data_IF_882607690352
#
_entry.id   IF_882607690352
#
_cell.length_a   1.000
_cell.length_b   1.000
_cell.length_c   1.000
_cell.angle_alpha   90.00
_cell.angle_beta   90.00
_cell.angle_gamma   90.00
#
_symmetry.space_group_name_H-M   'P 1'
#
loop_
_entity.id
_entity.type
_entity.pdbx_description
1 polymer ?
#
# COMPACT_ATOMS: atom_id res chain seq x y z
N UNK A 1 -15.30 -25.17 7.32
CA UNK A 1 -13.82 -25.49 7.55
C UNK A 1 -13.41 -24.29 6.59
N UNK A 2 -12.45 -23.90 6.57
CA UNK A 2 -11.04 -23.05 5.25
C UNK A 2 -11.07 -24.21 4.93
N UNK A 3 -11.04 -24.56 3.45
CA UNK A 3 -10.23 -25.47 2.74
C UNK A 3 -8.76 -25.31 2.85
N UNK A 4 -7.86 -26.04 2.68
CA UNK A 4 -6.46 -26.26 3.02
C UNK A 4 -5.52 -25.12 2.25
N UNK A 5 -6.22 -25.13 0.88
CA UNK A 5 -6.01 -24.04 -0.20
C UNK A 5 -5.83 -22.47 1.12
N UNK A 6 -7.12 -21.91 1.27
CA UNK A 6 -7.37 -20.83 2.00
C UNK A 6 -6.21 -20.57 3.26
N UNK A 7 -5.16 -21.70 4.08
CA UNK A 7 -4.79 -21.54 5.07
C UNK A 7 -3.54 -21.68 4.90
N UNK A 8 -3.02 -22.44 3.46
CA UNK A 8 -2.02 -21.87 2.63
C UNK A 8 -1.43 -20.41 2.57
N UNK A 9 -2.74 -19.71 1.68
CA UNK A 9 -2.75 -18.57 1.19
C UNK A 9 -2.73 -17.85 2.13
N UNK A 10 -3.55 -17.31 3.45
CA UNK A 10 -3.59 -16.91 4.58
C UNK A 10 -1.75 -16.67 5.26
N UNK A 11 -1.32 -18.29 5.44
CA UNK A 11 -0.20 -18.51 6.00
C UNK A 11 0.85 -17.77 5.03
N UNK A 12 1.39 -18.02 3.88
CA UNK A 12 1.80 -16.61 2.84
C UNK A 12 1.42 -15.62 2.95
N UNK A 13 0.20 -14.87 2.88
CA UNK A 13 0.27 -13.52 3.57
C UNK A 13 0.61 -13.20 4.91
N UNK A 14 0.67 -13.81 5.61
CA UNK A 14 1.05 -13.34 6.97
C UNK A 14 2.82 -13.11 6.57
N UNK A 15 3.01 -14.45 5.93
CA UNK A 15 4.32 -14.40 5.92
C UNK A 15 5.56 -13.69 5.54
N UNK A 16 4.84 -12.75 4.54
CA UNK A 16 5.19 -11.90 3.61
C UNK A 16 5.01 -10.72 4.07
N UNK A 17 3.87 -10.27 4.66
CA UNK A 17 3.33 -9.32 5.20
C UNK A 17 4.44 -9.11 6.82
N UNK A 18 5.24 -10.11 7.08
CA UNK A 18 6.19 -10.39 8.32
C UNK A 18 7.64 -9.72 7.59
N UNK A 19 7.75 -10.18 6.20
CA UNK A 19 9.20 -9.58 5.52
C UNK A 19 9.14 -8.45 5.62
N UNK A 20 7.86 -7.80 4.81
CA UNK A 20 7.92 -6.43 4.44
C UNK A 20 7.81 -5.51 5.66
N UNK A 21 7.49 -5.88 6.43
CA UNK A 21 6.91 -5.17 7.75
C UNK A 21 8.65 -4.69 8.71
N UNK A 22 9.27 -6.05 9.29
CA UNK A 22 10.59 -6.25 9.23
C UNK A 22 11.42 -5.27 8.62
N UNK A 23 11.44 -5.29 6.79
CA UNK A 23 12.11 -4.73 6.21
C UNK A 23 11.82 -2.58 6.51
N UNK A 24 10.70 -2.68 6.11
CA UNK A 24 9.98 -0.94 6.52
C UNK A 24 10.38 -0.60 7.84
N UNK A 25 9.95 -1.41 9.14
CA UNK A 25 10.72 -1.18 10.22
C UNK A 25 11.90 -0.72 10.27
N UNK A 26 12.85 -1.68 9.88
CA UNK A 26 14.47 -1.44 10.18
C UNK A 26 14.49 -0.07 9.01
N UNK A 27 14.05 -0.16 7.72
CA UNK A 27 14.50 1.10 7.27
C UNK A 27 13.88 2.56 7.96
N UNK A 28 12.81 2.93 8.85
CA UNK A 28 12.25 3.76 9.14
C UNK A 28 13.19 4.31 10.27
N UNK A 29 13.49 2.90 11.15
CA UNK A 29 14.13 3.48 12.36
C UNK A 29 15.46 3.38 12.59
N UNK A 30 16.02 2.88 11.49
CA UNK A 30 17.44 2.58 11.53
C UNK A 30 18.72 3.82 10.72
N UNK A 31 17.43 3.96 9.79
CA UNK A 31 18.23 4.92 8.81
C UNK A 31 18.47 6.12 9.23
N UNK A 32 17.94 7.17 10.34
CA UNK A 32 18.00 8.12 10.60
C UNK A 32 19.39 8.21 11.92
N UNK A 33 19.92 6.80 12.15
CA UNK A 33 21.09 6.58 13.15
C UNK A 33 21.99 6.32 12.35
N UNK A 34 22.25 6.06 10.93
CA UNK A 34 23.43 5.09 10.38
C UNK A 34 23.73 7.04 9.37
N UNK A 35 24.95 6.99 9.46
CA UNK A 35 25.48 8.03 8.72
C UNK A 35 25.59 7.52 7.13
N UNK A 36 25.30 8.39 6.27
CA UNK A 36 25.01 8.88 5.06
C UNK A 36 26.38 7.73 4.00
N UNK A 37 27.65 7.87 4.48
CA UNK A 37 28.72 7.65 3.81
C UNK A 37 28.86 5.18 4.20
N UNK A 38 27.94 4.82 4.69
CA UNK A 38 27.70 3.60 4.82
C UNK A 38 26.65 2.81 4.13
N UNK A 39 27.47 1.62 3.46
CA UNK A 39 27.27 0.93 2.49
C UNK A 39 25.94 0.40 2.72
N UNK A 40 25.17 0.46 3.58
CA UNK A 40 23.84 -0.20 3.98
C UNK A 40 23.03 1.22 3.31
N UNK A 41 23.29 2.69 3.03
CA UNK A 41 22.57 3.36 1.44
C UNK A 41 21.99 2.85 0.38
N UNK A 42 22.78 1.35 0.12
CA UNK A 42 22.44 0.92 -1.68
C UNK A 42 21.26 -0.24 -1.16
N UNK A 43 20.92 -0.42 0.45
CA UNK A 43 19.99 -1.54 0.43
C UNK A 43 18.77 -1.04 1.04
N UNK A 44 19.23 0.40 1.41
CA UNK A 44 17.82 0.66 1.76
C UNK A 44 17.58 2.16 1.15
N UNK A 45 16.53 2.49 1.01
CA UNK A 45 15.94 3.92 -0.52
C UNK A 45 16.50 4.82 0.51
N UNK A 46 17.01 6.05 0.20
CA UNK A 46 16.67 7.57 0.75
C UNK A 46 15.67 7.78 1.72
N UNK A 47 15.80 8.40 2.68
CA UNK A 47 14.82 8.85 3.99
C UNK A 47 13.62 9.35 3.15
N UNK A 48 13.89 9.84 2.40
CA UNK A 48 12.66 10.58 1.67
C UNK A 48 11.81 9.93 1.48
N UNK A 49 12.26 8.80 0.72
CA UNK A 49 10.97 7.83 0.26
C UNK A 49 10.44 7.16 1.33
N UNK A 50 10.90 7.07 2.23
CA UNK A 50 9.95 6.24 3.93
C UNK A 50 8.76 7.31 3.98
N UNK A 51 8.91 8.41 3.74
CA UNK A 51 7.56 9.43 3.67
C UNK A 51 6.98 9.33 2.64
N UNK A 52 7.79 9.22 1.63
CA UNK A 52 6.85 9.50 0.36
C UNK A 52 6.18 8.23 -0.21
N UNK A 53 6.37 7.07 0.29
CA UNK A 53 5.60 5.87 0.07
C UNK A 53 4.08 5.85 0.54
N UNK A 54 4.05 5.98 1.44
CA UNK A 54 2.71 6.16 2.31
C UNK A 54 1.87 7.63 1.50
N UNK A 55 2.63 8.37 1.53
CA UNK A 55 1.87 9.27 1.17
C UNK A 55 1.57 9.09 -0.70
N UNK A 56 2.02 9.02 -1.28
CA UNK A 56 1.64 8.30 -2.59
C UNK A 56 0.63 7.66 -2.62
N UNK A 57 0.74 6.46 -1.48
CA UNK A 57 -0.52 5.14 -1.25
C UNK A 57 -1.64 5.76 -1.35
N UNK A 58 -1.24 6.93 -0.23
CA UNK A 58 -2.83 7.28 0.61
C UNK A 58 -3.61 8.42 -0.49
N UNK A 59 -2.60 9.21 -1.52
CA UNK A 59 -3.41 10.02 -2.60
C UNK A 59 -4.14 8.86 -3.52
N UNK A 60 -2.83 7.94 -3.86
CA UNK A 60 -3.34 6.35 -5.12
C UNK A 60 -5.01 6.19 -4.22
N UNK A 61 -4.91 5.85 -3.41
CA UNK A 61 -5.92 5.21 -2.43
C UNK A 61 -7.12 6.50 -2.47
N UNK A 62 -7.04 7.96 -2.45
CA UNK A 62 -8.27 8.86 -2.14
C UNK A 62 -8.66 8.91 -3.60
N UNK A 63 -8.01 9.16 -4.54
CA UNK A 63 -8.09 9.10 -6.21
C UNK A 63 -8.51 8.23 -6.88
N UNK A 64 -8.66 6.63 -6.19
CA UNK A 64 -9.29 5.46 -6.99
C UNK A 64 -10.77 5.67 -6.36
N UNK A 65 -10.93 6.45 -4.63
CA UNK A 65 -12.50 6.39 -3.97
C UNK A 65 -13.12 7.41 -4.62
N UNK A 66 -11.78 8.28 -5.12
CA UNK A 66 -12.35 9.97 -5.76
C UNK A 66 -13.83 9.31 -7.52
N UNK A 67 -12.17 8.53 -7.98
CA UNK A 67 -12.84 8.01 -9.23
C UNK A 67 -14.14 7.32 -9.16
N UNK A 68 -14.14 6.16 -8.04
CA UNK A 68 -14.97 4.95 -7.63
C UNK A 68 -16.59 5.77 -7.45
N UNK A 69 -16.57 6.69 -6.63
CA UNK A 69 -17.44 7.74 -6.02
C UNK A 69 -18.56 7.98 -8.09
N UNK A 70 -17.36 8.79 -8.18
CA UNK A 70 -18.11 9.57 -9.28
C UNK A 70 -18.49 8.80 -10.71
N UNK A 71 -17.63 7.72 -10.97
CA UNK A 71 -18.31 6.56 -11.72
C UNK A 71 -19.47 5.88 -11.66
N UNK A 72 -20.00 6.05 -10.30
CA UNK A 72 -21.01 5.35 -9.56
C UNK A 72 -22.26 6.27 -9.49
N UNK A 73 -21.52 7.70 -9.13
CA UNK A 73 -22.81 8.87 -9.47
C UNK A 73 -23.35 8.64 -10.97
N UNK A 74 -21.95 9.22 -12.12
CA UNK A 74 -22.41 9.13 -12.98
C UNK A 74 -23.61 7.76 -13.90
N UNK A 75 -23.36 6.85 -13.27
CA UNK A 75 -23.56 5.22 -13.80
C UNK A 75 -25.35 5.65 -13.10
N UNK A 76 -25.37 6.04 -12.10
CA UNK A 76 -26.86 5.76 -11.40
C UNK A 76 -27.59 7.35 -11.93
N UNK A 77 -27.05 8.40 -12.32
CA UNK A 77 -27.50 9.43 -13.17
C UNK A 77 -27.87 8.73 -14.41
N UNK A 78 -27.16 8.19 -15.67
CA UNK A 78 -27.79 7.22 -16.65
C UNK A 78 -28.98 6.96 -16.57
N UNK A 79 -28.98 5.94 -15.31
CA UNK A 79 -29.97 4.75 -15.17
C UNK A 79 -31.42 5.60 -14.72
N UNK A 80 -30.88 6.83 -14.16
CA UNK A 80 -32.94 7.40 -13.72
C UNK A 80 -33.05 8.20 -15.13
N UNK A 81 -32.45 9.23 -15.79
CA UNK A 81 -32.35 9.33 -17.34
C UNK A 81 -32.49 8.45 -17.83
N UNK A 82 -32.95 7.21 -17.89
CA UNK A 82 -32.99 6.20 -19.02
C UNK A 82 -34.37 5.52 -18.73
N UNK A 83 -34.81 5.54 -17.53
CA UNK A 83 -35.85 5.08 -16.47
C UNK A 83 -37.00 6.04 -16.92
N UNK A 84 -37.35 7.94 -17.13
CA UNK A 84 -37.87 8.41 -17.63
C UNK A 84 -38.30 8.68 -19.12
#
# INVERSE_FOLDING_TARGET
>A
MATGTDQVVGLGLVAISLIVFTYYTAWVILLPFIDSQHVIHKYFLPRAYAVAIPLVAGLLLLLCVGLFITYVMLKNQRAAKKAQ
#
